data_IF_474428677764
#
_entry.id   IF_474428677764
#
_cell.length_a   1.000
_cell.length_b   1.000
_cell.length_c   1.000
_cell.angle_alpha   90.00
_cell.angle_beta   90.00
_cell.angle_gamma   90.00
#
_symmetry.space_group_name_H-M   'P 1'
#
loop_
_entity.id
_entity.type
_entity.pdbx_description
1 polymer ?
#
# COMPACT_ATOMS: atom_id res chain seq x y z
N UNK A 1 -11.88 -2.51 -10.12
CA UNK A 1 -10.99 -2.83 -9.17
C UNK A 1 -10.25 -1.90 -8.57
N UNK A 2 -9.56 -2.34 -7.68
CA UNK A 2 -9.06 -1.25 -6.56
C UNK A 2 -7.42 -1.28 -6.63
N UNK A 3 -6.88 -0.89 -5.61
CA UNK A 3 -5.32 -0.39 -5.90
C UNK A 3 -4.53 -0.41 -4.25
N UNK A 4 -3.47 -1.22 -4.76
CA UNK A 4 -2.97 -1.02 -3.00
C UNK A 4 -1.37 -0.33 -3.16
N UNK A 5 -0.65 0.38 -2.45
CA UNK A 5 0.86 0.42 -2.12
C UNK A 5 1.36 -0.52 -1.60
N UNK A 6 2.69 -0.90 -2.13
CA UNK A 6 3.68 -1.61 -1.22
C UNK A 6 4.77 -0.93 -0.92
N UNK A 7 5.48 -1.28 0.18
CA UNK A 7 6.37 -0.70 0.67
C UNK A 7 7.58 -1.73 1.11
N UNK A 8 8.75 -1.20 0.85
CA UNK A 8 9.62 -2.08 1.71
C UNK A 8 9.71 -1.95 2.80
N UNK A 9 9.47 -2.53 3.82
CA UNK A 9 9.51 -2.59 5.41
C UNK A 9 10.81 -3.08 5.82
N UNK A 10 11.42 -4.18 5.50
CA UNK A 10 12.60 -4.31 5.46
C UNK A 10 13.62 -4.80 3.81
N UNK A 11 14.65 -5.00 4.12
CA UNK A 11 15.63 -5.14 2.64
C UNK A 11 14.86 -6.54 2.28
N UNK A 12 14.51 -6.63 1.50
CA UNK A 12 13.80 -7.67 0.42
C UNK A 12 12.85 -8.23 0.33
N UNK A 13 12.14 -7.21 2.10
CA UNK A 13 10.65 -7.56 2.09
C UNK A 13 9.49 -6.63 2.43
N UNK A 14 8.50 -6.60 0.89
CA UNK A 14 7.70 -5.78 0.77
C UNK A 14 6.07 -5.96 1.70
N UNK A 15 5.75 -5.44 1.78
CA UNK A 15 4.34 -5.46 2.44
C UNK A 15 3.44 -4.24 1.86
N UNK A 16 1.76 -4.63 2.20
CA UNK A 16 1.28 -3.61 1.75
C UNK A 16 0.92 -2.52 3.33
N UNK A 17 0.72 -0.96 2.60
CA UNK A 17 0.47 -0.25 3.45
C UNK A 17 -1.24 -0.72 3.86
N UNK A 18 -1.38 -0.01 5.28
CA UNK A 18 -2.38 -0.38 5.81
C UNK A 18 -3.66 0.54 6.07
N UNK A 19 -4.51 0.33 6.68
CA UNK A 19 -5.93 1.90 6.90
C UNK A 19 -4.88 2.18 8.45
N UNK A 20 -5.06 2.87 8.72
CA UNK A 20 -4.20 3.97 9.94
C UNK A 20 -2.80 3.87 10.24
N UNK A 21 -2.33 3.78 8.56
CA UNK A 21 -0.86 3.28 8.64
C UNK A 21 0.00 2.32 9.92
N UNK A 22 -1.24 1.01 9.98
CA UNK A 22 -0.62 0.17 11.04
C UNK A 22 0.30 -1.33 10.29
N UNK A 23 0.96 -1.58 11.16
CA UNK A 23 1.49 -2.55 10.68
C UNK A 23 1.13 -3.62 11.37
N UNK A 24 -0.02 -3.82 11.92
CA UNK A 24 -0.43 -5.11 12.69
C UNK A 24 -1.35 -5.88 11.08
N UNK A 25 -0.86 -7.22 10.83
CA UNK A 25 -1.45 -7.59 9.40
C UNK A 25 -2.93 -8.10 9.86
N UNK A 26 -3.44 -7.87 10.94
CA UNK A 26 -5.14 -7.86 11.65
C UNK A 26 -5.83 -6.78 10.92
N UNK A 27 -5.09 -5.97 11.10
CA UNK A 27 -5.85 -4.38 10.03
C UNK A 27 -5.67 -4.46 8.41
N UNK A 28 -7.08 -4.53 7.92
CA UNK A 28 -7.43 -4.23 6.49
C UNK A 28 -5.83 -3.62 5.59
N UNK A 29 -5.66 -4.17 4.45
CA UNK A 29 -4.97 -3.51 3.39
C UNK A 29 -5.76 -2.17 3.11
N UNK A 30 -4.97 -1.15 2.71
CA UNK A 30 -5.80 0.38 2.53
C UNK A 30 -6.27 0.26 0.86
N UNK A 31 -7.09 0.42 0.73
CA UNK A 31 -7.51 0.27 -1.07
C UNK A 31 -7.81 1.24 -1.76
N UNK A 32 -7.69 1.24 -2.43
CA UNK A 32 -7.88 2.95 -3.82
C UNK A 32 -8.45 2.78 -4.56
N UNK A 33 -9.47 3.67 -4.96
CA UNK A 33 -10.24 3.42 -5.84
C UNK A 33 -9.99 3.74 -7.74
N UNK A 34 -8.51 4.55 -7.41
CA UNK A 34 -8.20 5.13 -8.56
C UNK A 34 -6.55 4.65 -8.56
N UNK A 35 -5.64 4.76 -9.45
CA UNK A 35 -4.30 4.81 -9.53
C UNK A 35 -3.35 5.98 -8.86
N UNK A 36 -4.18 7.02 -9.21
CA UNK A 36 -3.71 8.01 -8.63
C UNK A 36 -3.74 8.47 -7.07
N UNK A 37 -4.95 8.06 -6.79
CA UNK A 37 -5.05 7.99 -5.16
C UNK A 37 -3.92 7.22 -4.68
N UNK A 38 -3.84 5.90 -5.36
CA UNK A 38 -2.78 5.10 -4.68
C UNK A 38 -1.10 5.77 -4.78
N UNK A 39 -1.23 6.21 -5.84
CA UNK A 39 0.29 6.84 -6.22
C UNK A 39 0.25 8.48 -5.37
N UNK A 40 -0.39 9.18 -5.21
CA UNK A 40 -0.29 10.45 -3.89
C UNK A 40 0.09 9.53 -2.12
N UNK A 41 -1.00 8.67 -2.33
CA UNK A 41 -0.40 7.83 -0.43
C UNK A 41 1.19 7.26 -0.74
N UNK A 42 1.45 6.84 -1.86
CA UNK A 42 2.66 5.97 -2.17
C UNK A 42 3.56 7.32 -1.88
N UNK A 43 3.70 8.56 -2.14
CA UNK A 43 4.44 9.35 -2.35
C UNK A 43 5.04 9.70 -1.05
N UNK A 44 4.48 9.24 -0.21
CA UNK A 44 4.63 9.06 1.51
C UNK A 44 5.70 8.67 1.89
N UNK A 45 6.15 7.84 1.23
CA UNK A 45 7.14 6.62 1.41
C UNK A 45 8.36 7.17 0.39
N UNK A 46 9.60 6.17 0.50
CA UNK A 46 10.83 6.21 0.04
C UNK A 46 10.74 5.03 -1.14
N UNK A 47 10.16 4.11 -0.48
CA UNK A 47 10.40 2.80 -1.59
C UNK A 47 9.03 2.54 -1.68
N UNK A 48 8.50 2.70 -2.52
CA UNK A 48 6.78 2.57 -3.03
C UNK A 48 6.64 1.55 -4.82
N UNK A 49 5.58 1.02 -4.43
CA UNK A 49 4.97 0.41 -5.51
C UNK A 49 3.37 0.69 -5.34
N UNK A 50 2.82 0.83 -6.51
CA UNK A 50 1.33 0.89 -6.55
C UNK A 50 0.91 -0.99 -7.69
N UNK A 51 0.16 -1.45 -6.71
CA UNK A 51 -0.51 -2.58 -7.34
C UNK A 51 -1.77 -3.03 -7.94
N UNK A 52 -2.34 -3.26 -8.49
CA UNK A 52 -3.45 -3.71 -8.63
C UNK A 52 -3.94 -4.78 -7.57
N UNK A 53 -5.08 -4.01 -6.99
CA UNK A 53 -5.78 -5.42 -5.46
C UNK A 53 -7.29 -5.89 -6.02
N UNK A 54 -7.24 -7.32 -6.15
CA UNK A 54 -8.44 -7.98 -6.80
C UNK A 54 -8.79 -8.90 -5.56
N UNK A 55 -9.97 -8.28 -4.79
CA UNK A 55 -10.34 -8.73 -3.45
C UNK A 55 -11.60 -9.59 -3.49
#
# INVERSE_FOLDING_TARGET
MKYAVLIEAFEGDWDYVRVESSWDFRTPVKLFDSKEDAEKEANRWNTRRVVEYDS
#
